data_IF_989656279442
#
_entry.id   IF_989656279442
#
_cell.length_a   1.000
_cell.length_b   1.000
_cell.length_c   1.000
_cell.angle_alpha   90.00
_cell.angle_beta   90.00
_cell.angle_gamma   90.00
#
_symmetry.space_group_name_H-M   'P 1'
#
loop_
_entity.id
_entity.type
_entity.pdbx_description
1 polymer ?
#
# COMPACT_ATOMS: atom_id res chain seq x y z
N UNK A 1 18.16 -33.85 -9.07
CA UNK A 1 17.52 -33.04 -8.06
C UNK A 1 16.51 -31.94 -8.54
N UNK A 2 14.92 -32.06 -9.06
CA UNK A 2 14.63 -30.48 -9.05
C UNK A 2 14.17 -29.94 -8.24
N UNK A 3 14.25 -28.62 -8.57
CA UNK A 3 14.13 -27.71 -7.50
C UNK A 3 12.34 -27.32 -7.85
N UNK A 4 11.46 -27.34 -7.17
CA UNK A 4 10.47 -26.92 -7.29
C UNK A 4 10.42 -25.35 -7.79
N UNK A 5 9.69 -24.47 -8.38
CA UNK A 5 9.02 -22.70 -8.42
C UNK A 5 8.36 -22.85 -7.29
N UNK A 6 8.46 -21.50 -6.37
CA UNK A 6 7.61 -21.24 -5.70
C UNK A 6 5.77 -20.83 -6.58
N UNK A 7 5.04 -21.68 -5.44
CA UNK A 7 3.46 -21.19 -6.19
C UNK A 7 3.29 -19.51 -6.36
N UNK A 8 2.06 -19.13 -7.21
CA UNK A 8 1.93 -18.07 -7.30
C UNK A 8 0.73 -17.80 -5.84
N UNK A 9 0.57 -18.45 -4.82
CA UNK A 9 0.21 -18.33 -3.69
C UNK A 9 1.04 -18.02 -2.77
N UNK A 10 1.96 -18.49 -2.34
CA UNK A 10 3.03 -17.99 -1.63
C UNK A 10 4.07 -16.67 -2.23
N UNK A 11 3.98 -16.88 -3.12
CA UNK A 11 4.67 -15.38 -3.80
C UNK A 11 4.07 -14.10 -3.70
N UNK A 12 2.11 -14.48 -3.81
CA UNK A 12 1.46 -13.62 -3.38
C UNK A 12 1.69 -12.85 -1.89
N UNK A 13 1.80 -13.95 -1.06
CA UNK A 13 1.76 -13.58 0.55
C UNK A 13 2.47 -13.21 0.82
N UNK A 14 4.08 -13.77 0.24
CA UNK A 14 5.28 -12.94 0.48
C UNK A 14 5.15 -11.27 0.36
N UNK A 15 4.63 -11.05 -1.48
CA UNK A 15 4.28 -9.46 -1.25
C UNK A 15 3.32 -9.11 -0.57
N UNK A 16 2.40 -9.52 -0.10
CA UNK A 16 1.50 -8.80 0.73
C UNK A 16 2.50 -8.58 1.97
N UNK A 17 3.01 -9.59 2.27
CA UNK A 17 4.08 -9.48 3.54
C UNK A 17 4.72 -8.19 3.45
N UNK A 18 5.53 -8.04 2.21
CA UNK A 18 6.61 -6.70 2.01
C UNK A 18 5.78 -5.46 1.88
N UNK A 19 4.48 -5.56 1.36
CA UNK A 19 3.93 -4.52 0.92
C UNK A 19 3.20 -3.85 3.19
N UNK A 20 3.11 -4.31 3.68
CA UNK A 20 2.62 -4.38 5.11
C UNK A 20 3.82 -3.72 5.93
N UNK A 21 5.04 -4.50 5.86
CA UNK A 21 6.22 -3.59 6.48
C UNK A 21 6.59 -2.68 5.93
N UNK A 22 6.32 -1.98 4.10
CA UNK A 22 6.86 -0.89 3.38
C UNK A 22 5.93 0.27 4.25
N UNK A 23 4.35 -0.07 4.30
CA UNK A 23 3.63 0.29 5.03
C UNK A 23 3.67 1.01 6.37
N UNK A 24 4.46 0.35 7.12
CA UNK A 24 4.82 0.47 8.48
C UNK A 24 6.12 1.01 8.39
N UNK A 25 6.99 1.04 7.78
CA UNK A 25 8.16 1.81 7.71
C UNK A 25 7.85 3.26 7.53
N UNK A 26 6.59 3.50 6.09
CA UNK A 26 6.38 4.45 5.69
C UNK A 26 5.94 5.45 7.18
N UNK A 27 5.10 4.76 7.87
CA UNK A 27 4.12 5.60 8.94
C UNK A 27 5.10 5.97 9.85
N UNK A 28 6.24 5.27 10.35
CA UNK A 28 7.25 5.80 11.32
C UNK A 28 8.15 6.52 10.52
N UNK A 29 8.69 6.36 9.46
CA UNK A 29 9.51 7.69 8.98
C UNK A 29 8.86 8.88 8.69
N UNK A 30 7.52 8.83 8.74
CA UNK A 30 6.25 10.23 8.46
C UNK A 30 6.57 10.98 9.49
N UNK A 31 5.73 10.12 10.85
CA UNK A 31 6.62 10.66 12.36
C UNK A 31 7.66 11.22 12.42
N UNK A 32 8.79 10.35 11.99
CA UNK A 32 10.03 11.08 12.01
C UNK A 32 10.44 12.14 11.77
N UNK A 33 10.34 12.17 10.33
CA UNK A 33 10.43 13.14 9.24
C UNK A 33 9.56 14.66 9.22
N UNK A 34 8.30 14.71 10.16
CA UNK A 34 7.48 15.43 10.33
C UNK A 34 7.84 16.52 11.81
N UNK A 35 9.30 15.95 12.50
CA UNK A 35 9.40 16.89 13.35
C UNK A 35 10.67 18.48 13.06
N UNK A 36 10.65 18.54 11.20
CA UNK A 36 11.59 19.35 10.64
C UNK A 36 10.71 19.75 9.71
N UNK A 37 11.05 20.76 8.67
CA UNK A 37 10.68 21.52 7.91
C UNK A 37 10.29 21.03 6.75
N UNK A 38 11.37 19.52 6.58
CA UNK A 38 11.73 18.83 5.23
C UNK A 38 10.67 18.41 4.53
N UNK A 39 9.67 18.02 5.42
CA UNK A 39 8.41 17.23 4.61
C UNK A 39 7.33 18.14 3.83
N UNK A 40 7.81 19.60 4.42
CA UNK A 40 7.18 20.47 3.40
C UNK A 40 7.85 21.12 2.39
N UNK A 41 9.12 20.73 2.00
CA UNK A 41 9.85 21.28 0.79
C UNK A 41 9.66 19.47 0.10
N UNK A 42 9.92 18.49 0.45
CA UNK A 42 9.51 17.26 -0.27
C UNK A 42 8.12 17.34 -1.23
N UNK A 43 7.29 17.95 -0.57
CA UNK A 43 6.23 18.00 -1.68
C UNK A 43 5.03 16.82 -1.53
N UNK A 44 4.24 16.80 -1.51
CA UNK A 44 3.00 16.06 -1.20
C UNK A 44 2.97 14.55 -1.85
N UNK A 45 3.44 14.50 -3.07
CA UNK A 45 3.72 13.57 -3.95
C UNK A 45 4.72 12.45 -3.19
N UNK A 46 4.73 11.94 -1.96
CA UNK A 46 5.80 10.74 -1.43
C UNK A 46 6.69 9.79 -2.31
N UNK A 47 7.71 10.45 -2.72
CA UNK A 47 8.80 9.80 -2.97
C UNK A 47 8.73 8.50 -1.99
N UNK A 48 8.66 7.71 -3.42
CA UNK A 48 8.42 6.16 -2.29
C UNK A 48 9.27 5.58 -1.79
N UNK A 49 10.07 6.39 -0.38
CA UNK A 49 11.38 6.16 -0.03
C UNK A 49 11.30 5.26 1.42
N UNK A 50 10.01 5.08 1.53
CA UNK A 50 10.39 3.76 2.35
C UNK A 50 10.13 2.82 2.07
N UNK A 51 10.05 2.35 0.50
CA UNK A 51 9.72 1.05 -0.21
C UNK A 51 11.36 0.96 -0.84
N UNK A 52 11.87 2.06 -1.09
CA UNK A 52 13.69 2.10 -1.56
C UNK A 52 14.45 1.74 -0.49
N UNK A 53 13.97 2.94 0.66
CA UNK A 53 14.92 2.32 2.04
C UNK A 53 14.50 0.79 2.38
N UNK A 54 13.21 0.26 2.33
CA UNK A 54 12.97 -1.18 2.82
C UNK A 54 13.83 -2.13 1.87
N UNK A 55 13.84 -2.09 0.50
CA UNK A 55 14.48 -2.92 -0.13
C UNK A 55 15.77 -2.55 -0.64
N UNK A 56 16.81 -1.60 -0.42
CA UNK A 56 17.99 -1.49 0.09
C UNK A 56 18.83 -2.32 1.42
N UNK A 57 17.77 -1.88 2.34
CA UNK A 57 17.95 -2.66 3.24
C UNK A 57 18.43 -4.58 3.58
N UNK A 58 16.85 -4.92 3.20
CA UNK A 58 16.83 -6.04 3.12
C UNK A 58 17.47 -6.60 1.66
N UNK A 59 17.58 -6.45 0.56
CA UNK A 59 17.84 -6.97 -0.45
C UNK A 59 19.54 -6.41 -1.05
N UNK A 60 19.71 -5.28 -1.04
CA UNK A 60 21.05 -5.32 -1.03
C UNK A 60 22.18 -5.61 -0.31
N UNK A 61 21.55 -4.92 1.19
CA UNK A 61 22.21 -5.68 2.64
C UNK A 61 22.17 -7.04 2.89
N UNK A 62 21.28 -7.73 2.20
CA UNK A 62 20.62 -9.09 2.39
C UNK A 62 20.52 -10.03 1.19
N UNK A 63 19.89 -11.04 0.68
CA UNK A 63 19.34 -11.46 -0.25
C UNK A 63 18.18 -11.97 -0.18
N UNK A 64 17.74 -11.33 0.69
CA UNK A 64 16.07 -11.99 0.76
C UNK A 64 15.64 -10.99 1.31
N UNK A 65 14.15 -10.50 0.92
CA UNK A 65 13.10 -9.67 1.74
C UNK A 65 12.77 -10.59 2.81
N UNK A 66 12.12 -9.85 3.90
CA UNK A 66 10.83 -10.29 5.12
C UNK A 66 9.98 -11.31 4.77
N UNK A 67 9.74 -10.66 3.51
CA UNK A 67 8.25 -11.62 2.96
C UNK A 67 8.79 -12.64 2.32
N UNK A 68 10.30 -12.84 1.34
CA UNK A 68 10.47 -13.87 1.13
C UNK A 68 11.18 -14.77 1.79
N UNK A 69 11.84 -14.25 3.34
CA UNK A 69 11.68 -14.87 4.17
C UNK A 69 10.86 -15.65 4.96
N UNK A 70 9.70 -14.76 5.33
CA UNK A 70 8.50 -15.70 6.12
C UNK A 70 7.99 -16.82 5.48
N UNK A 71 7.97 -16.51 3.77
CA UNK A 71 7.42 -18.10 3.05
C UNK A 71 8.75 -18.77 2.46
N UNK A 72 10.31 -18.86 3.07
CA UNK A 72 10.38 -19.69 2.83
C UNK A 72 10.67 -20.08 1.44
N UNK A 73 10.95 -18.54 0.55
CA UNK A 73 11.27 -18.63 -1.06
C UNK A 73 12.97 -17.74 -1.17
N UNK A 74 13.40 -18.57 -2.15
CA UNK A 74 14.35 -17.13 -2.71
C UNK A 74 14.40 -16.89 -3.64
N UNK A 75 15.01 -16.26 -4.24
CA UNK A 75 14.78 -15.65 -5.77
C UNK A 75 16.23 -15.60 -5.92
N UNK A 76 16.35 -16.57 -7.65
CA UNK A 76 17.46 -17.17 -8.22
C UNK A 76 17.73 -16.54 -9.80
N UNK A 77 18.19 -16.18 -10.55
CA UNK A 77 18.15 -16.07 -11.60
C UNK A 77 18.54 -17.57 -12.39
N UNK A 78 17.35 -17.41 -13.81
CA UNK A 78 17.31 -18.45 -14.18
C UNK A 78 18.20 -18.58 -15.31
N UNK A 79 18.86 -17.85 -15.78
CA UNK A 79 20.24 -17.95 -16.94
C UNK A 79 21.19 -18.39 -16.38
N UNK A 80 21.58 -17.95 -14.88
CA UNK A 80 22.69 -18.48 -14.58
C UNK A 80 22.61 -19.47 -13.35
N UNK A 81 21.38 -19.50 -13.19
CA UNK A 81 21.17 -20.56 -12.01
C UNK A 81 21.47 -20.28 -10.42
N UNK A 82 21.75 -18.97 -10.62
CA UNK A 82 22.82 -18.52 -9.13
C UNK A 82 21.82 -17.50 -8.29
N UNK A 83 22.10 -16.87 -7.25
CA UNK A 83 21.44 -16.40 -6.52
C UNK A 83 21.88 -14.69 -7.39
N UNK A 84 20.79 -14.06 -7.51
CA UNK A 84 20.90 -12.59 -7.70
C UNK A 84 22.42 -11.66 -7.70
N UNK A 85 22.85 -11.66 -8.55
CA UNK A 85 24.03 -10.73 -8.62
C UNK A 85 23.95 -9.62 -8.06
N UNK A 86 25.11 -8.59 -7.53
CA UNK A 86 24.98 -7.23 -6.78
C UNK A 86 23.86 -6.19 -7.56
N UNK A 87 24.31 -5.78 -8.91
CA UNK A 87 23.69 -5.08 -9.73
C UNK A 87 22.07 -5.64 -9.98
N UNK A 88 21.75 -6.82 -10.02
CA UNK A 88 20.50 -6.68 -10.49
C UNK A 88 19.58 -6.64 -8.97
N UNK A 89 20.34 -6.90 -7.95
CA UNK A 89 19.62 -6.37 -6.92
C UNK A 89 19.27 -4.95 -6.84
N UNK A 90 20.43 -4.32 -6.70
CA UNK A 90 20.47 -2.51 -7.35
C UNK A 90 19.05 -2.25 -8.10
N UNK A 91 19.21 -3.15 -9.21
CA UNK A 91 17.97 -2.70 -10.43
C UNK A 91 16.41 -2.89 -9.26
N UNK A 92 16.71 -4.09 -8.84
CA UNK A 92 14.98 -3.99 -8.01
C UNK A 92 15.22 -3.20 -6.96
N UNK A 93 15.99 -2.54 -6.12
CA UNK A 93 15.79 -1.48 -5.37
C UNK A 93 15.40 -0.03 -5.87
N UNK A 94 15.83 -0.09 -7.40
CA UNK A 94 14.62 0.99 -8.06
C UNK A 94 13.48 0.86 -8.67
N UNK A 95 12.81 -0.39 -8.21
CA UNK A 95 11.75 -0.66 -8.60
C UNK A 95 10.75 0.42 -8.28
N UNK A 96 10.74 0.64 -7.12
CA UNK A 96 9.45 1.93 -6.91
C UNK A 96 10.02 3.60 -7.79
N UNK A 97 10.77 3.40 -7.96
CA UNK A 97 11.15 4.58 -9.04
C UNK A 97 10.32 4.53 -10.69
N UNK A 98 10.37 2.66 -10.72
CA UNK A 98 9.86 3.04 -12.18
C UNK A 98 8.56 2.68 -12.36
N UNK A 99 7.77 3.33 -12.18
CA UNK A 99 6.76 3.58 -12.03
C UNK A 99 6.22 4.14 -13.51
N UNK A 100 6.88 4.28 -14.06
CA UNK A 100 6.95 5.21 -15.61
C UNK A 100 5.68 4.38 -16.49
N UNK A 101 5.29 2.97 -16.33
CA UNK A 101 4.60 2.03 -16.98
C UNK A 101 3.70 1.73 -16.13
N UNK A 102 2.53 2.03 -15.85
CA UNK A 102 0.97 1.69 -14.72
C UNK A 102 0.44 0.58 -16.21
N UNK A 103 0.79 1.07 -17.33
CA UNK A 103 -0.41 -0.13 -18.42
C UNK A 103 0.08 -1.22 -18.51
N UNK A 104 1.51 -1.56 -18.13
CA UNK A 104 2.45 -2.95 -18.08
C UNK A 104 2.41 -3.37 -16.65
N UNK A 105 1.96 -2.98 -15.75
CA UNK A 105 2.07 -3.25 -14.39
C UNK A 105 0.97 -4.02 -14.37
N UNK A 106 -0.24 -3.48 -14.54
CA UNK A 106 -1.46 -4.74 -14.77
C UNK A 106 -1.86 -5.68 -15.52
N UNK A 107 -1.05 -5.47 -16.71
CA UNK A 107 -0.71 -6.62 -17.51
C UNK A 107 -0.05 -7.72 -17.12
N UNK A 108 1.68 -7.29 -16.41
CA UNK A 108 2.13 -8.29 -15.48
C UNK A 108 1.37 -8.25 -14.23
N UNK A 109 0.41 -8.58 -13.72
CA UNK A 109 -0.22 -8.94 -12.83
C UNK A 109 -1.17 -9.98 -13.35
N UNK A 110 -1.95 -9.67 -14.51
CA UNK A 110 -2.65 -11.19 -14.54
C UNK A 110 -1.74 -12.09 -15.49
N UNK A 111 -0.67 -11.71 -16.01
CA UNK A 111 0.28 -12.71 -16.47
C UNK A 111 1.18 -13.70 -15.30
N UNK A 112 1.22 -12.93 -14.65
CA UNK A 112 1.55 -13.33 -12.96
C UNK A 112 0.16 -14.77 -12.75
N UNK A 113 -0.68 -14.50 -12.49
CA UNK A 113 -1.53 -15.43 -11.76
C UNK A 113 -1.62 -15.91 -13.47
N UNK A 114 -1.86 -15.73 -14.53
CA UNK A 114 -1.62 -16.99 -15.49
C UNK A 114 -0.70 -18.02 -15.24
N UNK A 115 0.38 -17.38 -15.36
CA UNK A 115 2.01 -18.70 -16.08
C UNK A 115 2.21 -18.61 -14.31
N UNK A 116 2.74 -17.90 -13.29
CA UNK A 116 2.63 -17.97 -11.86
C UNK A 116 4.23 -17.53 -11.77
N UNK A 117 4.98 -17.02 -12.99
CA UNK A 117 6.47 -17.04 -13.21
C UNK A 117 6.84 -15.40 -12.31
N UNK A 118 6.08 -14.70 -12.45
CA UNK A 118 6.87 -13.28 -12.68
C UNK A 118 6.07 -12.40 -12.13
N UNK A 119 6.00 -12.26 -10.73
CA UNK A 119 5.26 -10.68 -10.10
C UNK A 119 5.35 -9.86 -10.38
N UNK A 120 6.20 -9.14 -10.91
CA UNK A 120 6.75 -8.01 -11.53
C UNK A 120 7.13 -7.63 -12.38
N UNK A 121 7.26 -6.50 -13.26
CA UNK A 121 7.71 -6.57 -14.89
C UNK A 121 9.41 -6.58 -14.11
N UNK A 122 9.83 -6.02 -13.83
CA UNK A 122 11.55 -6.13 -13.83
C UNK A 122 12.15 -7.22 -13.05
N UNK A 123 11.04 -8.08 -12.63
CA UNK A 123 11.67 -9.43 -12.56
C UNK A 123 11.56 -10.49 -13.61
N UNK A 124 10.20 -10.11 -14.62
CA UNK A 124 10.25 -10.65 -15.79
C UNK A 124 11.62 -10.31 -16.92
N UNK A 125 11.84 -9.06 -16.53
CA UNK A 125 13.12 -8.46 -18.07
C UNK A 125 14.18 -9.25 -17.15
N UNK A 126 14.61 -9.14 -16.09
CA UNK A 126 15.98 -9.78 -15.12
C UNK A 126 15.74 -11.25 -15.28
N UNK A 127 14.46 -12.02 -15.22
CA UNK A 127 14.26 -13.37 -15.32
C UNK A 127 14.80 -13.67 -14.23
N UNK A 128 14.24 -13.11 -13.12
CA UNK A 128 14.23 -13.72 -12.01
C UNK A 128 13.33 -14.63 -11.37
N UNK A 129 13.50 -15.61 -10.86
CA UNK A 129 12.46 -16.90 -10.69
C UNK A 129 12.30 -16.72 -8.90
N UNK A 130 11.19 -17.42 -8.15
CA UNK A 130 11.57 -17.95 -6.97
C UNK A 130 11.31 -19.40 -7.14
N UNK A 131 12.04 -20.02 -5.90
CA UNK A 131 12.21 -21.23 -5.25
C UNK A 131 12.03 -21.64 -4.00
N UNK A 132 11.18 -22.28 -3.77
CA UNK A 132 11.22 -22.85 -2.44
C UNK A 132 12.38 -23.48 -2.20
N UNK A 133 12.73 -23.46 -0.11
CA UNK A 133 13.66 -23.55 0.63
C UNK A 133 13.07 -24.32 1.63
N UNK A 134 12.48 -25.38 1.58
CA UNK A 134 13.33 -26.90 1.43
C UNK A 134 12.55 -27.85 0.33
N UNK A 135 13.58 -28.59 0.18
CA UNK A 135 13.22 -29.59 -0.76
C UNK A 135 12.14 -30.09 -1.25
N UNK A 136 10.68 -29.91 -0.48
CA UNK A 136 9.62 -30.67 -1.08
C UNK A 136 8.59 -29.31 -1.35
N UNK A 137 8.30 -29.55 -2.71
CA UNK A 137 7.08 -28.84 -3.09
C UNK A 137 5.87 -29.31 -2.08
N UNK A 138 4.54 -28.53 -2.43
CA UNK A 138 3.38 -28.44 -2.00
C UNK A 138 2.58 -28.62 -3.10
N UNK A 139 1.62 -29.86 -3.18
CA UNK A 139 0.86 -30.57 -3.60
C UNK A 139 -0.10 -29.40 -4.51
N UNK A 140 -0.05 -29.84 -5.83
CA UNK A 140 0.02 -28.63 -6.98
C UNK A 140 -1.49 -28.06 -7.28
N UNK A 141 -2.87 -28.13 -6.51
CA UNK A 141 -3.83 -27.97 -6.18
C UNK A 141 -4.37 -26.34 -6.29
N UNK A 142 -3.42 -25.70 -6.50
CA UNK A 142 -3.70 -24.09 -5.92
C UNK A 142 -3.69 -23.48 -7.13
N UNK A 143 -3.12 -23.83 -7.90
CA UNK A 143 -2.66 -23.03 -9.24
C UNK A 143 -4.23 -22.66 -10.08
N UNK A 144 -5.22 -24.09 -10.02
CA UNK A 144 -6.48 -23.37 -10.93
C UNK A 144 -6.96 -22.63 -10.19
N UNK A 145 -6.78 -22.04 -9.11
CA UNK A 145 -8.31 -20.96 -8.58
C UNK A 145 -7.39 -19.70 -9.10
N UNK A 146 -6.24 -19.45 -9.10
CA UNK A 146 -5.71 -18.58 -9.20
C UNK A 146 -5.81 -18.21 -11.24
N UNK A 147 -5.77 -19.04 -11.46
CA UNK A 147 -6.07 -18.63 -13.12
C UNK A 147 -7.59 -17.98 -13.50
N UNK A 148 -8.46 -18.46 -12.42
CA UNK A 148 -9.60 -18.07 -12.63
C UNK A 148 -10.23 -16.81 -11.79
N UNK A 149 -9.10 -16.31 -11.19
CA UNK A 149 -8.56 -14.75 -10.94
C UNK A 149 -8.21 -14.24 -11.81
N UNK A 150 -7.11 -14.57 -12.34
CA UNK A 150 -6.16 -13.77 -13.96
C UNK A 150 -7.65 -13.54 -14.80
N UNK A 151 -8.55 -14.49 -15.40
CA UNK A 151 -9.87 -14.23 -16.24
C UNK A 151 -10.24 -13.22 -15.53
N UNK A 152 -10.81 -12.90 -14.17
CA UNK A 152 -11.64 -12.01 -13.72
C UNK A 152 -10.89 -10.95 -13.71
N UNK A 153 -9.75 -10.91 -13.50
CA UNK A 153 -9.00 -9.32 -13.11
C UNK A 153 -8.60 -8.76 -14.73
N UNK A 154 -8.66 -9.20 -16.12
CA UNK A 154 -8.42 -9.48 -17.39
C UNK A 154 -9.26 -8.17 -17.69
N UNK A 155 -10.61 -8.17 -17.35
CA UNK A 155 -11.57 -6.80 -18.21
C UNK A 155 -11.31 -4.99 -17.15
N UNK A 156 -10.66 -5.68 -15.90
CA UNK A 156 -10.17 -4.75 -14.99
C UNK A 156 -8.96 -4.25 -15.61
N UNK A 157 -8.09 -4.93 -16.01
CA UNK A 157 -6.73 -4.65 -16.93
C UNK A 157 -7.37 -3.87 -18.50
N UNK A 158 -8.19 -4.27 -19.10
CA UNK A 158 -8.40 -3.69 -20.39
C UNK A 158 -8.89 -2.11 -20.21
N UNK A 159 -9.71 -1.72 -19.44
CA UNK A 159 -10.32 -0.81 -19.18
C UNK A 159 -9.58 0.17 -18.48
N UNK A 160 -8.29 0.08 -17.72
CA UNK A 160 -7.11 0.40 -16.82
C UNK A 160 -6.36 0.76 -18.84
N UNK A 161 -6.43 0.04 -19.88
CA UNK A 161 -5.84 0.46 -21.29
C UNK A 161 -6.24 1.59 -21.96
N UNK A 162 -7.52 1.68 -21.83
CA UNK A 162 -8.49 2.07 -22.85
C UNK A 162 -8.91 3.89 -22.01
N UNK A 163 -8.41 3.56 -20.41
CA UNK A 163 -8.89 4.97 -19.41
C UNK A 163 -7.54 5.55 -19.96
N UNK A 164 -7.28 6.34 -20.22
CA UNK A 164 -6.03 7.11 -20.92
C UNK A 164 -6.26 8.70 -20.09
N UNK A 165 -5.75 8.47 -18.72
CA UNK A 165 -6.24 9.55 -17.65
C UNK A 165 -6.93 10.85 -17.48
N UNK A 166 -8.78 10.71 -17.23
CA UNK A 166 -9.31 12.04 -17.67
C UNK A 166 -8.23 12.85 -16.53
N UNK A 167 -7.88 13.94 -16.90
CA UNK A 167 -7.21 14.57 -15.73
C UNK A 167 -8.05 14.60 -14.17
N UNK A 168 -7.35 14.51 -13.53
CA UNK A 168 -7.78 14.66 -12.01
C UNK A 168 -8.47 15.42 -11.77
N UNK A 169 -9.88 15.89 -11.88
CA UNK A 169 -10.82 16.95 -11.54
C UNK A 169 -10.38 16.85 -10.30
N UNK A 170 -9.67 17.81 -9.82
CA UNK A 170 -9.72 17.91 -8.68
C UNK A 170 -10.32 17.15 -7.21
N UNK A 171 -9.51 17.19 -6.43
CA UNK A 171 -10.34 16.14 -5.39
C UNK A 171 -11.54 16.95 -4.75
N UNK A 172 -12.52 16.52 -4.96
CA UNK A 172 -13.40 17.23 -4.05
C UNK A 172 -13.02 16.51 -2.71
N UNK A 173 -12.95 17.11 -1.76
CA UNK A 173 -12.42 16.34 -0.49
C UNK A 173 -14.44 16.71 -0.07
N UNK A 174 -14.93 15.41 -0.02
CA UNK A 174 -16.13 14.85 0.51
C UNK A 174 -16.49 15.92 1.48
N UNK A 175 -17.91 16.45 1.29
CA UNK A 175 -18.06 17.13 2.22
C UNK A 175 -18.31 17.07 3.32
N UNK A 176 -18.19 15.45 3.45
CA UNK A 176 -18.57 14.66 5.16
C UNK A 176 -17.42 14.66 5.83
N UNK A 177 -16.33 15.61 5.57
CA UNK A 177 -14.79 15.94 6.11
C UNK A 177 -14.11 17.47 6.71
N UNK A 178 -15.70 18.24 6.63
CA UNK A 178 -15.33 19.43 6.66
C UNK A 178 -16.10 19.52 8.29
N UNK A 179 -15.63 21.04 9.16
CA UNK A 179 -16.44 20.82 10.25
C UNK A 179 -17.36 22.16 10.13
N UNK A 180 -18.72 22.39 10.44
CA UNK A 180 -19.89 23.26 10.30
C UNK A 180 -19.35 24.59 11.29
N UNK A 181 -18.67 24.03 12.29
CA UNK A 181 -18.38 25.26 13.01
C UNK A 181 -17.23 26.09 12.47
N UNK A 182 -15.85 25.34 12.15
CA UNK A 182 -14.82 26.68 11.48
C UNK A 182 -14.23 26.26 9.81
N UNK A 183 -15.33 25.50 9.58
CA UNK A 183 -15.62 25.72 8.02
C UNK A 183 -14.50 25.17 7.51
N UNK A 184 -13.65 24.19 8.33
CA UNK A 184 -12.51 23.81 7.36
C UNK A 184 -12.69 22.43 7.67
N UNK A 185 -11.06 21.45 6.99
CA UNK A 185 -11.35 20.32 7.47
C UNK A 185 -11.06 19.65 8.91
N UNK A 186 -12.07 19.06 9.36
CA UNK A 186 -12.30 18.16 10.62
C UNK A 186 -10.85 17.91 11.20
N UNK A 187 -10.35 18.16 12.36
CA UNK A 187 -8.91 17.97 13.27
C UNK A 187 -9.70 16.97 14.16
N UNK A 188 -9.41 16.29 14.85
CA UNK A 188 -9.62 15.01 15.97
C UNK A 188 -10.91 14.97 15.77
N UNK A 189 -11.41 14.70 14.77
CA UNK A 189 -13.09 14.35 14.69
C UNK A 189 -13.76 13.90 15.85
N UNK A 190 -14.65 14.64 16.24
CA UNK A 190 -15.87 14.29 17.41
C UNK A 190 -16.91 14.14 17.25
N UNK A 191 -17.37 12.93 17.80
CA UNK A 191 -19.34 12.85 17.64
C UNK A 191 -19.87 13.13 19.08
N UNK A 192 -20.81 14.08 18.55
CA UNK A 192 -21.87 14.18 19.57
C UNK A 192 -22.78 12.80 20.14
N UNK A 193 -23.67 12.75 20.88
CA UNK A 193 -24.48 11.71 21.24
C UNK A 193 -25.44 11.79 20.16
N UNK A 194 -25.92 12.65 19.52
CA UNK A 194 -27.13 12.42 18.60
C UNK A 194 -26.40 12.59 16.98
N UNK A 195 -25.04 12.50 17.15
CA UNK A 195 -24.28 11.37 15.89
C UNK A 195 -23.79 12.60 15.00
N UNK A 196 -23.33 13.77 15.46
CA UNK A 196 -22.81 15.10 14.47
C UNK A 196 -21.34 15.00 14.85
N UNK A 197 -20.56 15.29 13.83
CA UNK A 197 -19.39 15.45 13.43
C UNK A 197 -18.84 16.91 13.61
N UNK A 198 -17.97 17.14 14.67
CA UNK A 198 -16.55 18.37 14.60
C UNK A 198 -15.51 17.66 14.95
N UNK A 199 -15.23 19.14 14.54
CA UNK A 199 -13.11 19.44 15.40
C UNK A 199 -13.27 19.04 16.99
N UNK A 200 -12.63 18.64 17.84
CA UNK A 200 -12.87 18.50 19.24
C UNK A 200 -13.12 19.89 19.88
N UNK A 201 -12.11 20.65 19.04
CA UNK A 201 -11.82 22.25 19.66
C UNK A 201 -12.80 23.09 19.72
N UNK A 202 -13.40 22.71 18.51
CA UNK A 202 -14.58 23.51 17.97
C UNK A 202 -15.90 22.83 18.86
N UNK A 203 -16.21 21.70 18.82
CA UNK A 203 -17.72 21.22 19.76
C UNK A 203 -17.20 21.42 21.23
N UNK A 204 -15.98 21.03 21.62
CA UNK A 204 -15.98 21.47 23.11
C UNK A 204 -16.04 23.00 23.67
N UNK A 205 -15.62 23.90 22.48
CA UNK A 205 -15.28 25.16 23.03
C UNK A 205 -17.24 25.55 23.01
N UNK A 206 -17.98 25.28 22.13
CA UNK A 206 -18.94 25.53 21.62
C UNK A 206 -20.25 25.01 23.29
N UNK A 207 -19.99 23.54 23.56
CA UNK A 207 -20.83 23.02 24.53
C UNK A 207 -20.41 23.53 25.72
N UNK A 208 -19.35 24.50 25.99
CA UNK A 208 -18.94 25.33 27.15
C UNK A 208 -19.86 26.80 27.27
N UNK A 209 -20.54 26.95 26.17
CA UNK A 209 -21.23 28.27 25.62
C UNK A 209 -22.73 27.86 26.08
N UNK A 210 -23.19 26.96 24.87
CA UNK A 210 -24.22 26.72 24.74
C UNK A 210 -24.35 24.97 25.08
N UNK A 211 -25.27 24.57 25.96
CA UNK A 211 -24.74 22.84 26.38
C UNK A 211 -26.06 22.13 24.95
N UNK A 212 -25.62 22.68 23.76
CA UNK A 212 -26.82 21.88 22.63
C UNK A 212 -26.31 21.61 21.39
N UNK A 213 -26.46 20.76 20.83
CA UNK A 213 -25.47 20.26 19.28
C UNK A 213 -25.44 21.23 18.60
N UNK A 214 -24.77 22.20 17.78
CA UNK A 214 -25.00 23.33 16.64
C UNK A 214 -26.19 23.16 15.38
N UNK A 215 -25.87 21.57 15.33
CA UNK A 215 -26.82 21.48 13.80
C UNK A 215 -28.31 20.69 14.16
N UNK A 216 -28.47 20.14 15.64
CA UNK A 216 -30.17 19.35 16.07
C UNK A 216 -30.47 20.06 17.27
N UNK A 217 -29.85 20.79 17.84
CA UNK A 217 -30.00 21.16 19.08
C UNK A 217 -30.04 20.29 20.32
N UNK A 218 -29.56 19.30 20.38
CA UNK A 218 -30.26 17.81 21.11
C UNK A 218 -28.41 18.31 22.15
N UNK A 219 -29.54 18.06 23.58
CA UNK A 219 -28.63 18.11 24.59
C UNK A 219 -27.12 17.84 24.83
N UNK A 220 -26.15 18.23 24.44
CA UNK A 220 -24.62 18.16 24.47
C UNK A 220 -23.81 18.39 25.47
N UNK A 221 -23.46 17.91 26.18
CA UNK A 221 -22.62 17.89 27.15
C UNK A 221 -20.65 17.93 26.96
N UNK A 222 -19.94 18.58 27.74
CA UNK A 222 -18.59 17.70 26.95
C UNK A 222 -18.42 15.93 27.59
N UNK A 223 -18.90 15.72 28.63
CA UNK A 223 -18.52 14.62 29.22
C UNK A 223 -19.35 13.62 28.10
N UNK A 224 -19.58 14.20 26.95
CA UNK A 224 -20.82 13.16 25.68
C UNK A 224 -20.32 13.09 24.71
N UNK A 225 -18.77 14.31 24.59
CA UNK A 225 -18.40 13.99 23.18
C UNK A 225 -17.54 12.61 23.15
N UNK A 226 -17.57 12.07 22.01
CA UNK A 226 -16.30 11.00 22.22
C UNK A 226 -15.83 11.14 20.61
N UNK A 227 -14.27 11.17 20.96
CA UNK A 227 -13.25 11.58 19.64
C UNK A 227 -13.42 10.08 19.00
N UNK A 228 -13.49 10.21 17.43
CA UNK A 228 -13.65 9.38 16.70
C UNK A 228 -12.60 9.33 15.70
N UNK A 229 -11.87 7.91 15.71
CA UNK A 229 -10.79 7.71 14.35
C UNK A 229 -11.33 8.04 12.98
N UNK A 230 -11.41 9.10 12.00
CA UNK A 230 -12.00 9.26 10.83
C UNK A 230 -11.17 8.94 10.41
N UNK A 231 -11.39 7.55 9.34
CA UNK A 231 -10.26 7.14 8.24
C UNK A 231 -10.19 8.02 7.36
N UNK A 232 -11.16 8.65 6.61
CA UNK A 232 -10.93 9.90 5.54
C UNK A 232 -10.06 11.14 5.89
N UNK A 233 -10.10 11.18 7.02
CA UNK A 233 -8.85 12.23 7.60
C UNK A 233 -7.72 12.16 7.73
N UNK A 234 -7.46 10.95 7.95
CA UNK A 234 -6.06 10.36 8.19
C UNK A 234 -5.06 10.08 6.85
N UNK A 235 -5.74 9.76 5.94
CA UNK A 235 -5.11 9.56 4.45
C UNK A 235 -5.14 10.25 3.60
N UNK A 236 -5.36 11.93 4.10
CA UNK A 236 -4.91 12.85 3.15
C UNK A 236 -4.41 14.55 3.44
#
# INVERSE_FOLDING_TARGET
MRWGFAETSVIARAHQKDQFYIHQLDDKLRRVLNMRHVYRWIGADTLPLSSALYYALTTLAGTKTLGEEYCQILPVDVINSTVPPVWKRIVLTLMPFMRLLESAESFNKVLFYWEGRYPTLIRRILSLRYIYHPRRAPDTNGSMFYRLLAIAALPVAILKLTQRATPSTIEEVPRVATCSLCLGRRRATTVTKCGHLFCWDCIFSWTKMRPECPLCRSECLPAHLFCVIDPYIQNM
#
